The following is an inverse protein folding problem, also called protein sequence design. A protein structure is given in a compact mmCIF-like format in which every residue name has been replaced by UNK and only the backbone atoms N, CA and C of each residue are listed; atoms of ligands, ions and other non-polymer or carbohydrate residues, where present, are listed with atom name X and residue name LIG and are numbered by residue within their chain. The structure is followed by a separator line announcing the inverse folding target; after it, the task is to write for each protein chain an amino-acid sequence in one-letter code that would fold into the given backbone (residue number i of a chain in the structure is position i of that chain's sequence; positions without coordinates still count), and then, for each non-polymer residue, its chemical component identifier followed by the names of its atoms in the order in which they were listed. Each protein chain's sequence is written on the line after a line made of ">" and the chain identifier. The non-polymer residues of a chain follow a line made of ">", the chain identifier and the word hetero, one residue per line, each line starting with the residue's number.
data_IF_705838393073
#
_entry.id   IF_705838393073
#
_cell.length_a   1.000
_cell.length_b   1.000
_cell.length_c   1.000
_cell.angle_alpha   90.00
_cell.angle_beta   90.00
_cell.angle_gamma   90.00
#
_symmetry.space_group_name_H-M   'P 1'
#
loop_
_entity.id
_entity.type
_entity.pdbx_description
1 polymer ?
#
# COMPACT_ATOMS: atom_id res chain seq x y z
N UNK A 1 3.14 31.82 -10.11
CA UNK A 1 2.51 30.78 -9.73
C UNK A 1 3.04 29.02 -9.42
N UNK A 2 4.65 28.88 -9.16
CA UNK A 2 5.68 27.54 -9.35
C UNK A 2 5.17 27.57 -7.55
N UNK A 3 4.40 27.86 -6.39
CA UNK A 3 4.29 27.27 -5.42
C UNK A 3 3.04 26.42 -5.73
N UNK A 4 2.00 26.38 -6.34
CA UNK A 4 1.10 25.31 -6.84
C UNK A 4 1.40 23.88 -7.09
N UNK A 5 2.03 24.10 -8.61
CA UNK A 5 2.81 23.41 -9.11
C UNK A 5 3.59 22.17 -8.15
N UNK A 6 4.49 22.61 -6.78
CA UNK A 6 4.65 21.83 -5.60
C UNK A 6 4.06 21.49 -4.64
N UNK A 7 3.04 21.90 -4.41
CA UNK A 7 2.24 21.48 -3.26
C UNK A 7 1.36 20.05 -4.16
N UNK A 8 0.96 20.12 -5.44
CA UNK A 8 0.16 18.83 -6.26
C UNK A 8 1.33 18.10 -6.27
N UNK A 9 2.74 18.27 -6.62
CA UNK A 9 3.32 17.13 -6.87
C UNK A 9 3.66 16.54 -5.12
N UNK A 10 3.36 17.18 -4.24
CA UNK A 10 4.02 16.86 -3.15
C UNK A 10 2.69 15.72 -2.66
N UNK A 11 1.56 16.05 -2.83
CA UNK A 11 0.28 15.46 -2.65
C UNK A 11 0.39 14.46 -3.73
N UNK A 12 0.87 13.95 -4.68
CA UNK A 12 0.92 13.02 -5.80
C UNK A 12 1.66 11.76 -5.25
N UNK A 13 2.81 11.96 -4.47
CA UNK A 13 3.39 11.89 -3.97
C UNK A 13 3.65 11.21 -2.57
N UNK A 14 2.80 12.00 -1.67
CA UNK A 14 2.04 11.51 -0.46
C UNK A 14 1.16 10.39 -0.92
N UNK A 15 0.06 10.60 -1.96
CA UNK A 15 -0.96 9.60 -2.44
C UNK A 15 -0.23 8.16 -3.08
N UNK A 16 0.99 7.99 -3.43
CA UNK A 16 1.56 7.04 -4.21
C UNK A 16 2.29 6.21 -2.95
N UNK A 17 2.78 6.61 -2.11
CA UNK A 17 3.28 6.25 -1.22
C UNK A 17 2.42 5.49 -0.24
N UNK A 18 1.54 6.25 0.14
CA UNK A 18 0.04 5.76 0.79
C UNK A 18 -0.71 4.00 0.38
N UNK A 19 -0.69 4.44 -0.94
CA UNK A 19 -1.34 3.32 -1.76
C UNK A 19 -0.11 1.84 -1.59
N UNK A 20 1.24 2.29 -1.99
CA UNK A 20 2.32 1.22 -1.40
C UNK A 20 2.25 0.99 -0.51
N UNK A 21 1.61 1.57 0.67
CA UNK A 21 1.98 1.33 1.81
C UNK A 21 1.01 0.51 2.03
N UNK A 22 -0.25 0.71 1.74
CA UNK A 22 -1.40 -0.53 2.17
C UNK A 22 -1.03 -1.88 1.33
N UNK A 23 -0.69 -1.56 0.22
CA UNK A 23 -0.05 -3.07 -0.26
C UNK A 23 0.74 -3.84 0.20
N UNK A 24 1.83 -2.91 0.57
CA UNK A 24 2.38 -3.61 1.44
C UNK A 24 2.17 -4.29 2.83
N UNK A 25 1.28 -3.60 3.98
CA UNK A 25 1.04 -3.43 4.80
C UNK A 25 -0.25 -4.91 4.83
N UNK A 26 -0.75 -4.87 3.70
CA UNK A 26 -2.09 -6.13 3.67
C UNK A 26 -1.03 -7.17 3.33
N UNK A 27 0.13 -7.01 2.86
CA UNK A 27 0.94 -8.05 2.40
C UNK A 27 1.42 -8.86 4.08
N UNK A 28 2.19 -8.32 4.40
CA UNK A 28 2.75 -8.16 6.07
C UNK A 28 1.09 -9.30 6.91
N UNK A 29 0.08 -8.02 6.76
CA UNK A 29 -1.13 -9.19 7.76
C UNK A 29 -1.26 -10.17 7.20
N UNK A 30 -1.45 -10.47 6.18
CA UNK A 30 -1.58 -11.88 4.97
C UNK A 30 -0.36 -12.97 6.16
N UNK A 31 1.01 -12.52 5.56
CA UNK A 31 1.86 -13.12 6.49
C UNK A 31 2.19 -13.59 7.79
N UNK A 32 1.50 -12.64 8.62
CA UNK A 32 1.39 -12.82 10.25
C UNK A 32 0.54 -13.29 10.09
N UNK A 33 -0.84 -13.91 9.73
CA UNK A 33 -1.74 -14.74 9.68
C UNK A 33 -1.64 -16.15 9.36
N UNK A 34 -0.75 -16.41 9.17
CA UNK A 34 0.29 -17.50 8.02
C UNK A 34 -0.48 -17.96 6.97
N UNK A 35 -0.42 -17.27 6.20
CA UNK A 35 -0.96 -17.13 4.58
C UNK A 35 -0.31 -16.71 3.53
N UNK A 36 -0.48 -17.11 2.80
CA UNK A 36 0.30 -16.30 1.24
C UNK A 36 -0.63 -14.89 0.44
N UNK A 37 0.24 -13.66 0.29
CA UNK A 37 -0.46 -13.01 -0.77
C UNK A 37 -0.41 -13.46 -2.19
N UNK A 38 -1.54 -14.14 -2.97
CA UNK A 38 -1.41 -14.49 -3.83
C UNK A 38 -2.03 -13.77 -5.11
N UNK A 39 -1.93 -13.24 -5.98
CA UNK A 39 -2.66 -11.54 -6.81
C UNK A 39 -3.37 -11.03 -5.77
N UNK A 40 -2.57 -10.44 -4.41
CA UNK A 40 -3.24 -9.53 -4.10
C UNK A 40 -4.96 -9.89 -3.22
N UNK A 41 -4.70 -11.40 -3.20
CA UNK A 41 -5.95 -11.92 -2.17
C UNK A 41 -5.10 -12.50 -1.43
N UNK A 42 -5.68 -12.85 0.26
CA UNK A 42 -4.91 -13.69 1.68
C UNK A 42 -5.27 -15.16 1.18
N UNK A 43 -4.55 -16.10 0.79
CA UNK A 43 -5.06 -17.17 0.32
C UNK A 43 -3.81 -18.09 1.51
N UNK A 44 -4.38 -19.14 2.35
CA UNK A 44 -4.11 -19.75 3.02
C UNK A 44 -4.01 -19.51 4.03
N UNK A 45 -4.76 -18.63 4.45
CA UNK A 45 -4.92 -18.20 6.23
C UNK A 45 -5.38 -19.44 6.99
N UNK A 46 -5.00 -19.96 8.17
CA UNK A 46 -5.84 -20.65 9.22
C UNK A 46 -6.90 -19.98 9.63
N UNK A 47 -7.99 -19.67 9.54
CA UNK A 47 -9.29 -19.40 10.14
C UNK A 47 -9.36 -20.04 11.22
#
# INVERSE_FOLDING_TARGET
>A
MFRMIRTIIFVAVAFVAGVLYEQYNDGLDCDAKGGEMIKGLCEGTLQ
#
